data_IF_204149894077
#
_entry.id   IF_204149894077
#
_cell.length_a   1.000
_cell.length_b   1.000
_cell.length_c   1.000
_cell.angle_alpha   90.00
_cell.angle_beta   90.00
_cell.angle_gamma   90.00
#
_symmetry.space_group_name_H-M   'P 1'
#
loop_
_entity.id
_entity.type
_entity.pdbx_description
1 polymer ?
#
# COMPACT_ATOMS: atom_id res chain seq x y z
N UNK A 1 31.86 26.30 -8.21
CA UNK A 1 30.50 26.91 -7.77
C UNK A 1 29.79 25.73 -7.31
N UNK A 2 29.06 25.56 -5.54
CA UNK A 2 28.72 24.57 -5.35
C UNK A 2 26.64 24.93 -6.16
N UNK A 3 26.44 24.04 -6.92
CA UNK A 3 24.90 23.92 -7.43
C UNK A 3 24.13 23.97 -5.65
N UNK A 4 23.31 25.30 -5.16
CA UNK A 4 22.71 25.14 -4.20
C UNK A 4 21.25 23.84 -4.23
N UNK A 5 21.06 23.35 -5.42
CA UNK A 5 20.54 22.06 -5.56
C UNK A 5 21.18 20.70 -5.48
N UNK A 6 22.43 20.94 -5.31
CA UNK A 6 23.17 19.51 -5.19
C UNK A 6 22.98 19.14 -4.12
N UNK A 7 22.64 17.63 -3.48
CA UNK A 7 22.73 16.90 -2.13
C UNK A 7 24.19 17.08 -1.72
N UNK A 8 24.28 17.61 -0.46
CA UNK A 8 25.30 16.71 0.05
C UNK A 8 25.49 15.65 0.48
N UNK A 9 26.57 14.96 0.73
CA UNK A 9 26.33 13.63 1.02
C UNK A 9 26.41 13.09 2.01
N UNK A 10 26.42 14.12 3.21
CA UNK A 10 25.40 14.21 4.45
C UNK A 10 24.02 14.43 4.51
N UNK A 11 23.54 15.35 3.73
CA UNK A 11 22.09 15.37 3.65
C UNK A 11 21.75 13.78 2.92
N UNK A 12 22.25 13.37 2.18
CA UNK A 12 22.00 12.06 1.11
C UNK A 12 21.74 11.32 2.57
N UNK A 13 22.83 10.59 3.43
CA UNK A 13 23.00 9.93 4.02
C UNK A 13 21.81 9.79 5.43
N UNK A 14 21.69 11.28 5.59
CA UNK A 14 20.85 11.07 6.56
C UNK A 14 18.80 11.17 6.39
N UNK A 15 19.03 11.51 5.00
CA UNK A 15 17.54 11.36 4.20
C UNK A 15 17.24 9.25 3.99
N UNK A 16 18.24 9.02 3.78
CA UNK A 16 18.55 7.40 3.99
C UNK A 16 18.58 7.00 4.92
N UNK A 17 18.75 7.48 6.11
CA UNK A 17 18.51 7.09 7.14
C UNK A 17 17.15 7.15 8.05
N UNK A 18 16.69 8.26 8.16
CA UNK A 18 15.42 8.79 8.14
C UNK A 18 14.17 7.51 7.30
N UNK A 19 14.67 7.11 6.14
CA UNK A 19 13.67 6.80 5.66
C UNK A 19 13.96 5.00 6.04
N UNK A 20 15.23 4.26 6.59
CA UNK A 20 15.11 2.93 6.74
C UNK A 20 15.20 2.97 8.14
N UNK A 21 14.98 3.96 8.81
CA UNK A 21 14.54 3.99 9.80
C UNK A 21 12.87 3.76 10.38
N UNK A 22 11.92 4.73 9.31
CA UNK A 22 10.70 4.71 9.42
C UNK A 22 10.46 3.60 8.52
N UNK A 23 10.89 2.67 7.42
CA UNK A 23 10.89 1.56 6.86
C UNK A 23 10.67 0.45 8.17
N UNK A 24 11.79 0.42 8.81
CA UNK A 24 12.01 -0.48 10.18
C UNK A 24 10.75 -0.16 11.11
N UNK A 25 10.52 0.54 11.78
CA UNK A 25 9.39 1.14 12.56
C UNK A 25 8.18 0.36 11.85
N UNK A 26 7.81 0.57 10.46
CA UNK A 26 6.60 0.15 10.09
C UNK A 26 6.35 -1.65 9.66
N UNK A 27 8.00 -1.69 9.34
CA UNK A 27 7.76 -3.30 9.20
C UNK A 27 7.74 -4.32 10.62
N UNK A 28 8.35 -3.63 11.74
CA UNK A 28 8.22 -3.94 13.11
C UNK A 28 6.62 -3.91 13.82
N UNK A 29 5.98 -2.82 13.23
CA UNK A 29 4.28 -2.58 13.35
C UNK A 29 3.80 -3.63 12.61
N UNK A 30 3.78 -3.57 11.50
CA UNK A 30 2.86 -4.86 10.46
C UNK A 30 3.65 -6.10 10.83
N UNK A 31 4.79 -6.66 11.72
CA UNK A 31 4.73 -7.86 12.21
C UNK A 31 4.10 -7.84 13.64
N UNK A 32 3.94 -7.51 14.31
CA UNK A 32 2.73 -7.30 15.14
C UNK A 32 1.49 -7.45 15.00
N UNK A 33 1.08 -7.47 13.76
CA UNK A 33 -0.60 -7.80 13.23
C UNK A 33 -0.83 -9.11 12.93
N UNK A 34 -1.69 -9.60 14.09
CA UNK A 34 -1.81 -10.72 14.31
C UNK A 34 -2.90 -11.92 13.28
N UNK A 35 -4.08 -10.97 12.56
CA UNK A 35 -4.79 -11.25 12.11
C UNK A 35 -4.95 -10.30 11.07
N UNK A 36 -5.43 -10.73 9.55
CA UNK A 36 -5.98 -10.01 8.27
C UNK A 36 -6.59 -8.73 8.90
N UNK A 37 -6.19 -7.49 9.22
CA UNK A 37 -7.51 -6.36 9.25
C UNK A 37 -8.65 -6.30 7.93
N UNK A 38 -9.94 -6.49 8.85
CA UNK A 38 -11.58 -5.81 7.91
C UNK A 38 -10.39 -5.38 6.11
N UNK A 39 -10.25 -4.42 6.46
CA UNK A 39 -9.72 -3.62 5.42
C UNK A 39 -9.12 -4.50 4.25
N UNK A 40 -7.84 -4.84 4.90
CA UNK A 40 -7.21 -5.92 4.26
C UNK A 40 -7.89 -7.16 3.54
N UNK A 41 -8.60 -7.94 4.23
CA UNK A 41 -9.75 -8.86 3.82
C UNK A 41 -10.33 -8.29 2.73
N UNK A 42 -10.79 -7.08 2.88
CA UNK A 42 -11.46 -6.51 1.32
C UNK A 42 -10.62 -6.63 0.30
N UNK A 43 -9.53 -5.80 0.75
CA UNK A 43 -8.63 -5.54 -0.45
C UNK A 43 -8.21 -6.42 -1.12
N UNK A 44 -7.98 -7.97 -0.20
CA UNK A 44 -6.93 -9.14 -0.81
C UNK A 44 -8.41 -9.87 -1.86
N UNK A 45 -9.37 -10.06 -1.32
CA UNK A 45 -10.46 -10.24 -2.15
C UNK A 45 -10.46 -9.66 -3.56
N UNK A 46 -10.65 -8.33 -3.57
CA UNK A 46 -10.48 -7.84 -5.05
C UNK A 46 -9.50 -8.02 -5.21
N UNK A 47 -8.52 -7.87 -5.24
CA UNK A 47 -6.95 -7.80 -5.60
C UNK A 47 -6.83 -9.48 -5.94
N UNK A 48 -7.41 -10.37 -5.38
CA UNK A 48 -7.02 -11.70 -6.05
C UNK A 48 -8.53 -12.22 -6.88
N UNK A 49 -8.96 -11.45 -7.31
CA UNK A 49 -9.88 -11.46 -8.43
C UNK A 49 -11.12 -12.15 -7.88
N UNK A 50 -11.62 -12.07 -6.62
CA UNK A 50 -12.47 -13.18 -5.93
C UNK A 50 -13.27 -12.30 -5.07
N UNK A 51 -13.84 -10.97 -5.38
CA UNK A 51 -15.09 -10.39 -4.97
C UNK A 51 -16.29 -10.54 -4.98
N UNK A 52 -16.63 -11.42 -6.37
CA UNK A 52 -17.66 -11.53 -7.07
C UNK A 52 -18.45 -12.65 -6.50
N UNK A 53 -17.21 -13.61 -6.56
CA UNK A 53 -17.28 -14.88 -5.55
C UNK A 53 -17.45 -14.98 -4.46
N UNK A 54 -17.25 -14.11 -3.63
CA UNK A 54 -17.38 -14.16 -2.62
C UNK A 54 -18.99 -13.18 -2.03
N UNK A 55 -19.56 -12.72 -3.42
CA UNK A 55 -20.66 -11.93 -3.37
C UNK A 55 -21.92 -12.54 -3.37
N UNK A 56 -21.45 -13.75 -4.57
CA UNK A 56 -22.22 -14.62 -5.12
C UNK A 56 -22.73 -15.80 -3.63
N UNK A 57 -21.76 -16.17 -2.94
CA UNK A 57 -21.33 -16.90 -1.88
C UNK A 57 -22.34 -16.89 -0.63
N UNK A 58 -22.05 -14.96 -0.31
CA UNK A 58 -22.79 -14.62 0.96
C UNK A 58 -24.17 -14.65 0.54
N UNK A 59 -24.73 -14.38 -0.89
CA UNK A 59 -26.46 -14.32 -1.30
C UNK A 59 -26.50 -15.96 -1.42
N UNK A 60 -26.08 -16.37 -1.83
CA UNK A 60 -26.27 -18.02 -1.52
C UNK A 60 -26.71 -18.43 -0.13
N UNK A 61 -25.80 -18.22 1.04
CA UNK A 61 -25.58 -18.48 2.28
C UNK A 61 -27.14 -17.86 2.66
N UNK A 62 -27.48 -16.77 2.01
CA UNK A 62 -28.44 -15.69 2.97
C UNK A 62 -29.87 -16.93 2.20
N UNK A 63 -29.50 -17.70 1.10
CA UNK A 63 -31.46 -18.03 0.98
C UNK A 63 -31.18 -19.40 1.11
N UNK A 64 -29.66 -20.17 1.54
CA UNK A 64 -29.98 -21.27 2.00
C UNK A 64 -29.10 -21.61 3.25
N UNK A 65 -28.84 -21.09 4.78
CA UNK A 65 -28.25 -21.58 5.91
C UNK A 65 -27.39 -22.75 5.80
N UNK A 66 -25.78 -22.47 5.65
CA UNK A 66 -25.19 -23.79 5.92
C UNK A 66 -23.41 -23.07 6.35
N UNK A 67 -22.96 -24.06 7.14
CA UNK A 67 -21.87 -23.61 7.38
C UNK A 67 -21.01 -24.39 6.28
N UNK A 68 -19.44 -22.99 6.16
CA UNK A 68 -18.62 -23.66 5.26
C UNK A 68 -17.31 -23.46 6.02
N UNK A 69 -16.51 -24.33 5.63
CA UNK A 69 -15.11 -24.84 5.97
C UNK A 69 -14.37 -23.61 5.59
N UNK A 70 -13.54 -22.71 6.88
CA UNK A 70 -12.45 -21.58 7.26
C UNK A 70 -11.60 -22.01 5.43
N UNK A 71 -11.31 -22.95 4.89
CA UNK A 71 -11.02 -23.25 3.80
C UNK A 71 -11.35 -22.32 2.97
N UNK A 72 -12.77 -22.22 2.70
CA UNK A 72 -13.67 -21.06 1.91
C UNK A 72 -13.48 -19.92 1.74
N UNK A 73 -13.17 -19.72 3.20
CA UNK A 73 -13.11 -18.45 3.59
C UNK A 73 -11.73 -17.59 2.62
N UNK A 74 -10.61 -18.76 3.42
CA UNK A 74 -8.95 -18.42 3.11
C UNK A 74 -8.88 -18.84 1.48
N UNK A 75 -9.48 -19.05 1.00
CA UNK A 75 -9.35 -19.34 -0.97
C UNK A 75 -9.69 -18.35 -1.83
N UNK A 76 -10.61 -17.34 -1.10
CA UNK A 76 -10.80 -15.81 -1.50
C UNK A 76 -9.71 -14.76 -0.84
N UNK A 77 -8.73 -14.96 -0.35
CA UNK A 77 -7.81 -13.92 -0.33
C UNK A 77 -6.06 -14.71 -0.82
N UNK A 78 -6.65 -15.81 -1.46
CA UNK A 78 -5.25 -16.46 -2.41
C UNK A 78 -5.60 -16.23 -3.71
N UNK A 79 -4.38 -15.90 -4.69
CA UNK A 79 -4.18 -15.35 -6.40
C UNK A 79 -4.80 -17.22 -6.70
N UNK A 80 -5.93 -16.87 -7.74
CA UNK A 80 -5.72 -18.18 -8.19
C UNK A 80 -5.38 -18.94 -9.41
N UNK A 81 -5.10 -19.64 -10.19
CA UNK A 81 -3.85 -20.61 -11.28
C UNK A 81 -4.78 -19.65 -12.71
N UNK A 82 -5.36 -18.60 -12.62
CA UNK A 82 -5.87 -17.76 -14.12
C UNK A 82 -4.39 -17.46 -14.15
N UNK A 83 -4.37 -17.39 -15.56
CA UNK A 83 -3.61 -16.15 -16.32
C UNK A 83 -4.02 -15.19 -15.97
N UNK A 84 -1.97 -14.29 -15.64
CA UNK A 84 -2.23 -12.76 -15.09
C UNK A 84 -3.28 -11.92 -16.00
N UNK A 85 -3.41 -12.04 -17.14
CA UNK A 85 -4.31 -10.89 -17.89
C UNK A 85 -6.01 -11.07 -17.61
N UNK A 86 -5.74 -12.53 -17.55
CA UNK A 86 -7.40 -12.21 -16.85
C UNK A 86 -7.60 -12.19 -15.80
N UNK A 87 -6.76 -12.49 -14.72
CA UNK A 87 -6.73 -12.17 -13.22
C UNK A 87 -7.31 -10.35 -13.00
N UNK A 88 -6.31 -9.75 -13.66
CA UNK A 88 -6.49 -8.08 -13.71
C UNK A 88 -7.69 -7.44 -14.25
N UNK A 89 -8.14 -8.03 -15.06
CA UNK A 89 -9.60 -7.92 -16.23
C UNK A 89 -10.49 -8.14 -15.17
N UNK A 90 -10.22 -9.32 -14.38
CA UNK A 90 -11.20 -9.71 -13.15
C UNK A 90 -11.12 -8.60 -12.04
N UNK A 91 -10.33 -8.45 -11.72
CA UNK A 91 -9.77 -7.48 -10.41
C UNK A 91 -10.74 -6.23 -10.96
N UNK A 92 -10.59 -5.78 -12.15
CA UNK A 92 -11.16 -4.21 -12.85
C UNK A 92 -13.08 -4.63 -12.85
N UNK A 93 -13.08 -5.38 -13.37
CA UNK A 93 -14.55 -5.83 -13.13
C UNK A 93 -15.16 -5.83 -11.73
N UNK A 94 -14.49 -6.66 -10.87
CA UNK A 94 -14.77 -6.70 -9.42
C UNK A 94 -14.81 -5.22 -8.80
N UNK A 95 -14.05 -4.47 -9.29
CA UNK A 95 -14.19 -3.27 -8.47
C UNK A 95 -15.39 -2.39 -9.32
N UNK A 96 -15.90 -2.59 -10.72
CA UNK A 96 -16.79 -1.83 -11.35
C UNK A 96 -18.05 -2.15 -11.36
N UNK A 97 -18.25 -3.66 -10.54
CA UNK A 97 -19.53 -3.96 -9.81
C UNK A 97 -19.55 -3.65 -8.22
N UNK A 98 -19.03 -3.89 -7.36
CA UNK A 98 -18.73 -4.31 -6.55
C UNK A 98 -18.13 -2.97 -5.61
N UNK A 99 -17.48 -1.90 -6.05
CA UNK A 99 -16.27 -1.28 -5.31
C UNK A 99 -16.16 0.17 -5.83
N UNK A 100 -16.09 1.51 -4.89
CA UNK A 100 -16.11 2.56 -5.58
C UNK A 100 -14.98 3.12 -5.90
N UNK A 101 -13.55 2.62 -5.48
CA UNK A 101 -12.31 2.97 -5.29
C UNK A 101 -11.59 2.72 -6.97
N UNK A 102 -10.66 3.50 -7.18
CA UNK A 102 -9.83 3.76 -8.00
C UNK A 102 -8.90 2.47 -8.38
N UNK A 103 -8.62 1.88 -9.76
CA UNK A 103 -8.29 0.65 -9.87
C UNK A 103 -6.82 0.49 -9.30
N UNK A 104 -5.64 1.03 -10.07
CA UNK A 104 -4.69 1.28 -9.75
C UNK A 104 -3.95 0.50 -9.15
N UNK A 105 -4.29 0.80 -7.16
CA UNK A 105 -4.06 0.22 -5.96
C UNK A 105 -4.36 -1.12 -6.32
N UNK A 106 -5.47 -2.07 -6.56
CA UNK A 106 -5.70 -3.18 -6.53
C UNK A 106 -5.05 -3.95 -7.76
N UNK A 107 -4.66 -3.22 -8.80
CA UNK A 107 -4.01 -3.58 -9.98
C UNK A 107 -2.48 -4.02 -9.27
N UNK A 108 -1.87 -3.27 -8.82
CA UNK A 108 -0.70 -3.22 -8.07
C UNK A 108 -0.38 -4.28 -6.97
N UNK A 109 -1.73 -4.58 -6.18
CA UNK A 109 -1.70 -5.21 -4.83
C UNK A 109 -1.60 -6.98 -5.80
N UNK A 110 -2.05 -6.91 -6.55
CA UNK A 110 -2.35 -8.24 -7.47
C UNK A 110 -1.22 -8.63 -7.92
N UNK A 111 -0.39 -7.95 -8.31
CA UNK A 111 0.95 -8.97 -8.98
C UNK A 111 1.74 -8.90 -7.18
N UNK A 112 1.49 -8.15 -6.57
CA UNK A 112 2.25 -8.17 -5.21
C UNK A 112 2.01 -9.35 -4.65
N UNK A 113 0.92 -9.74 -3.91
CA UNK A 113 -0.27 -10.91 -3.69
C UNK A 113 0.52 -12.54 -4.71
N UNK A 114 0.40 -12.05 -6.09
CA UNK A 114 0.67 -12.83 -7.20
C UNK A 114 2.28 -13.47 -6.90
N UNK A 115 2.93 -12.73 -6.46
CA UNK A 115 4.53 -12.93 -6.43
C UNK A 115 4.35 -13.11 -4.51
N UNK A 116 3.57 -13.92 -3.93
CA UNK A 116 4.24 -14.03 -2.90
C UNK A 116 3.58 -15.60 -2.44
N UNK A 117 4.40 -16.11 -1.44
CA UNK A 117 4.04 -17.59 -1.22
C UNK A 117 2.76 -17.95 -0.88
N UNK A 118 2.47 -16.82 0.58
CA UNK A 118 1.21 -16.86 0.87
C UNK A 118 0.93 -15.52 1.24
N UNK A 119 -0.49 -14.83 1.69
CA UNK A 119 -1.36 -13.82 1.51
C UNK A 119 -1.46 -13.90 2.74
N UNK A 120 -1.15 -12.79 3.96
CA UNK A 120 -1.48 -12.80 5.28
C UNK A 120 -1.36 -11.19 5.80
N UNK A 121 -0.88 -11.23 7.55
CA UNK A 121 -1.78 -10.01 7.81
C UNK A 121 -0.31 -8.69 7.57
N UNK A 122 1.02 -9.19 6.74
CA UNK A 122 1.94 -8.23 6.22
C UNK A 122 1.76 -8.09 4.99
N UNK A 123 1.30 -8.60 3.86
CA UNK A 123 1.18 -8.60 3.08
C UNK A 123 0.93 -7.39 1.83
N UNK A 124 -0.07 -6.47 2.89
CA UNK A 124 -0.36 -5.32 2.48
C UNK A 124 0.82 -4.15 3.08
N UNK A 125 1.51 -4.45 4.34
CA UNK A 125 2.64 -3.43 4.29
C UNK A 125 3.94 -3.46 3.14
N UNK A 126 3.73 -4.88 2.63
CA UNK A 126 4.92 -5.28 1.64
C UNK A 126 4.65 -4.29 0.33
N UNK A 127 3.41 -4.37 0.01
CA UNK A 127 2.69 -3.79 -1.16
C UNK A 127 3.27 -2.07 -1.30
N UNK A 128 2.59 -1.77 0.22
CA UNK A 128 2.95 -0.24 0.56
C UNK A 128 4.16 0.51 0.86
N UNK A 129 5.29 -0.40 1.30
CA UNK A 129 6.63 -0.42 1.42
C UNK A 129 7.19 0.75 0.04
N UNK A 130 6.65 -0.03 -0.86
CA UNK A 130 7.66 0.44 -2.01
C UNK A 130 6.63 2.17 -2.35
N UNK A 131 5.68 2.34 -2.34
CA UNK A 131 4.79 3.44 -2.17
C UNK A 131 5.62 4.41 -0.64
N UNK A 132 5.80 3.75 0.41
CA UNK A 132 6.27 4.37 1.32
C UNK A 132 7.83 5.02 1.04
N UNK A 133 8.83 4.68 0.28
CA UNK A 133 9.97 4.91 -0.15
C UNK A 133 10.37 6.12 -0.91
N UNK A 134 9.05 6.07 -1.92
CA UNK A 134 8.67 6.75 -2.91
C UNK A 134 8.02 7.86 -2.44
N UNK A 135 7.50 8.07 -1.20
CA UNK A 135 6.37 9.09 -0.66
C UNK A 135 7.55 10.06 -0.25
N UNK A 136 8.63 9.21 0.99
CA UNK A 136 9.62 9.83 1.65
C UNK A 136 10.47 10.45 0.39
N UNK A 137 11.17 10.36 -0.37
CA UNK A 137 11.77 10.73 -1.80
C UNK A 137 11.15 11.84 -1.93
N UNK A 138 10.06 11.95 -2.39
CA UNK A 138 9.22 12.84 -2.92
C UNK A 138 8.78 14.24 -1.94
N UNK A 139 8.24 13.37 -0.61
CA UNK A 139 8.47 14.39 0.70
C UNK A 139 8.97 15.59 0.70
N UNK A 140 10.64 14.72 0.68
CA UNK A 140 11.70 15.75 0.85
C UNK A 140 12.26 16.82 -0.42
N UNK A 141 12.17 15.92 -1.65
CA UNK A 141 11.87 16.78 -2.71
C UNK A 141 11.11 18.30 -3.06
N UNK A 142 10.12 18.05 -2.14
CA UNK A 142 9.06 19.25 -1.69
C UNK A 142 9.38 20.15 -0.96
N UNK A 143 9.72 19.47 0.44
CA UNK A 143 10.15 20.05 1.32
C UNK A 143 11.77 21.11 1.11
N UNK A 144 12.61 20.47 0.39
CA UNK A 144 13.68 21.22 -0.68
C UNK A 144 13.30 22.65 -1.30
N UNK A 145 11.95 22.29 -1.93
CA UNK A 145 11.31 23.53 -2.70
C UNK A 145 10.22 24.56 -1.74
N UNK A 146 10.30 23.99 -0.52
CA UNK A 146 9.27 25.01 0.26
C UNK A 146 10.04 25.15 1.49
N UNK A 147 10.78 25.14 1.85
CA UNK A 147 11.81 25.34 3.55
C UNK A 147 12.83 25.70 2.61
N UNK A 148 13.79 26.94 3.87
CA UNK A 148 14.86 27.33 3.96
C UNK A 148 16.40 26.62 3.48
N UNK A 149 16.19 25.62 3.62
CA UNK A 149 17.37 24.49 3.63
C UNK A 149 16.90 23.19 3.60
N UNK A 150 17.83 22.25 3.39
CA UNK A 150 17.64 21.01 3.08
C UNK A 150 17.70 20.19 4.78
N UNK A 151 18.31 20.89 5.72
CA UNK A 151 17.81 20.34 7.26
C UNK A 151 16.66 20.53 7.39
N UNK A 152 15.77 21.38 7.56
CA UNK A 152 15.24 21.71 7.39
C UNK A 152 13.17 20.41 6.60
N UNK A 153 14.18 20.72 5.55
CA UNK A 153 13.21 19.34 4.63
C UNK A 153 13.65 18.34 5.45
N UNK A 154 14.59 17.73 5.68
CA UNK A 154 14.50 16.16 6.54
C UNK A 154 14.18 16.77 7.71
N UNK A 155 13.94 17.82 8.32
CA UNK A 155 13.13 17.46 9.41
C UNK A 155 11.67 17.02 9.54
N UNK A 156 11.25 17.71 8.24
CA UNK A 156 9.95 17.49 7.82
C UNK A 156 9.53 15.90 7.38
N UNK A 157 10.32 15.30 7.08
CA UNK A 157 10.65 14.35 6.58
C UNK A 157 10.90 12.99 7.84
N UNK A 158 11.50 13.14 8.52
CA UNK A 158 11.22 12.69 10.29
C UNK A 158 9.87 12.87 10.81
N UNK A 159 9.84 13.89 10.83
CA UNK A 159 8.19 14.34 11.54
C UNK A 159 7.09 13.16 10.86
N UNK A 160 7.23 13.09 9.65
CA UNK A 160 6.18 12.25 8.44
C UNK A 160 6.92 10.86 8.99
N UNK A 161 8.14 10.46 8.79
CA UNK A 161 8.53 8.96 8.93
C UNK A 161 8.11 8.46 10.73
N UNK A 162 8.00 9.62 11.42
CA UNK A 162 7.87 8.47 12.77
C UNK A 162 6.32 8.81 13.09
N UNK A 163 5.89 9.95 12.75
CA UNK A 163 4.41 9.97 12.50
C UNK A 163 3.29 8.79 13.10
N UNK A 164 2.72 8.25 14.34
CA UNK A 164 1.49 7.29 14.06
C UNK A 164 1.08 7.48 12.91
N UNK A 165 0.54 8.08 12.73
CA UNK A 165 -0.67 8.41 11.72
C UNK A 165 -0.30 7.78 10.36
N UNK A 166 0.85 7.89 10.10
CA UNK A 166 1.82 7.54 8.77
C UNK A 166 1.94 6.42 8.67
N UNK A 167 2.79 5.79 10.36
CA UNK A 167 2.75 4.68 10.08
C UNK A 167 1.48 3.16 10.17
N UNK A 168 0.57 3.91 10.72
CA UNK A 168 -0.92 3.22 11.22
C UNK A 168 -1.45 3.05 9.48
N UNK A 169 -1.48 4.12 8.71
CA UNK A 169 -2.36 4.14 7.08
C UNK A 169 -1.01 3.41 6.63
N UNK A 170 0.09 3.04 6.55
CA UNK A 170 1.05 2.45 5.53
C UNK A 170 0.95 1.02 5.77
N UNK A 171 0.81 0.50 6.48
CA UNK A 171 0.66 -0.86 6.93
C UNK A 171 -0.68 -1.45 6.63
N UNK A 172 -1.75 -0.77 6.22
CA UNK A 172 -2.70 -1.50 5.79
C UNK A 172 -3.04 -1.24 4.25
N UNK A 173 -3.58 -2.67 3.99
CA UNK A 173 -3.53 -3.07 2.27
C UNK A 173 -4.67 -2.09 1.99
N UNK A 174 -4.28 -0.93 1.56
CA UNK A 174 -5.08 0.44 0.92
C UNK A 174 -4.67 1.48 0.28
N UNK A 175 -5.18 2.11 -0.16
CA UNK A 175 -4.89 2.90 -1.49
C UNK A 175 -4.16 4.22 -0.64
N UNK A 176 -3.66 4.26 0.39
CA UNK A 176 -3.38 5.73 0.96
C UNK A 176 -2.39 6.46 0.76
N UNK A 177 -1.25 4.88 0.48
CA UNK A 177 0.20 5.44 0.57
C UNK A 177 0.20 5.81 -1.41
N UNK A 178 -0.30 5.02 -1.85
CA UNK A 178 -0.40 5.46 -3.54
C UNK A 178 -0.76 7.12 -3.60
N UNK A 179 -2.21 7.30 -3.14
CA UNK A 179 -2.82 8.35 -3.08
C UNK A 179 -1.99 9.43 -2.42
N UNK A 180 -1.05 9.45 -1.52
CA UNK A 180 0.10 10.62 -1.49
C UNK A 180 0.98 10.77 -2.29
N UNK A 181 1.51 9.14 -3.03
CA UNK A 181 2.32 9.90 -4.10
C UNK A 181 1.78 10.42 -5.07
N UNK A 182 0.43 10.00 -5.51
CA UNK A 182 -0.03 10.89 -6.58
C UNK A 182 -0.02 12.66 -6.47
N UNK A 183 -0.23 12.30 -5.03
CA UNK A 183 -0.66 13.90 -4.55
C UNK A 183 0.82 14.52 -4.30
N UNK A 184 1.89 13.88 -3.82
CA UNK A 184 2.73 14.90 -4.18
C UNK A 184 3.52 15.27 -5.10
N UNK A 185 3.68 14.21 -5.68
CA UNK A 185 4.08 14.11 -7.27
C UNK A 185 3.02 15.66 -8.04
N UNK A 186 2.15 15.32 -7.91
CA UNK A 186 0.87 16.49 -8.17
C UNK A 186 1.69 17.65 -8.14
N UNK A 187 1.56 17.75 -6.50
CA UNK A 187 2.31 19.65 -6.12
C UNK A 187 3.70 19.78 -6.54
N UNK A 188 4.60 18.78 -6.66
CA UNK A 188 6.37 18.89 -7.61
C UNK A 188 6.32 18.95 -8.69
N UNK A 189 5.13 18.69 -9.40
CA UNK A 189 4.39 19.26 -11.18
C UNK A 189 4.60 20.22 -11.03
N UNK A 190 3.45 21.17 -10.75
CA UNK A 190 3.29 22.75 -9.97
C UNK A 190 3.80 23.25 -9.53
N UNK A 191 4.95 23.20 -8.47
CA UNK A 191 5.36 24.31 -7.83
C UNK A 191 7.27 24.18 -8.71
#
# INVERSE_FOLDING_TARGET
MNNPQALSGKTLLLVTMILLAGLAARSYKAGQIEKIPHDDVISYMVATAHLDDYHQTISDLQAEPRWLENRVWRDYLRPGPEPMAASLAETIHNLQQHDIHPPVYFLWLNLVLRALPDTGPWSGWLSNAVFYVLNGILLFQLGRRLLPSQEAAGIGLLIWAVATPSIQTSIIARHYELMASIGLLSVLVLA
#
